data_IF_483300748542
#
_entry.id   IF_483300748542
#
_cell.length_a   1.000
_cell.length_b   1.000
_cell.length_c   1.000
_cell.angle_alpha   90.00
_cell.angle_beta   90.00
_cell.angle_gamma   90.00
#
_symmetry.space_group_name_H-M   'P 1'
#
loop_
_entity.id
_entity.type
_entity.pdbx_description
1 polymer ?
#
# COMPACT_ATOMS: atom_id res chain seq x y z
N UNK A 1 0.21 19.16 19.93
CA UNK A 1 0.48 20.71 19.70
C UNK A 1 2.02 20.92 20.05
N UNK A 2 2.27 20.76 18.68
CA UNK A 2 3.38 21.32 18.35
C UNK A 2 3.55 21.94 16.57
N UNK A 3 3.60 23.07 16.76
CA UNK A 3 3.46 24.57 15.63
C UNK A 3 4.62 24.16 15.03
N UNK A 4 4.80 24.16 13.76
CA UNK A 4 6.02 24.30 12.55
C UNK A 4 5.54 25.65 11.82
N UNK A 5 6.58 26.58 12.53
CA UNK A 5 6.71 28.05 11.78
C UNK A 5 7.26 28.06 10.77
N UNK A 6 6.21 28.50 9.59
CA UNK A 6 7.10 28.96 8.29
C UNK A 6 8.02 30.01 8.32
N UNK A 7 9.16 29.44 7.38
CA UNK A 7 9.63 30.74 7.36
C UNK A 7 10.03 31.05 5.66
N UNK A 8 9.76 32.32 5.71
CA UNK A 8 9.58 33.15 3.70
C UNK A 8 11.23 33.39 3.62
N UNK A 9 11.29 33.10 2.23
CA UNK A 9 12.42 34.20 2.46
C UNK A 9 12.86 33.73 0.72
N UNK A 10 12.13 34.31 -0.15
CA UNK A 10 12.84 35.14 -1.38
C UNK A 10 14.08 34.94 -2.42
N UNK A 11 13.75 34.14 -3.26
CA UNK A 11 14.85 35.23 -4.16
C UNK A 11 14.19 34.98 -6.20
N UNK A 12 13.43 36.40 -6.29
CA UNK A 12 12.93 36.35 -7.97
C UNK A 12 13.80 36.88 -8.78
N UNK A 13 14.65 36.27 -9.46
CA UNK A 13 15.43 36.14 -10.40
C UNK A 13 14.92 36.39 -11.16
N UNK A 14 15.01 38.00 -11.93
CA UNK A 14 14.45 38.22 -13.35
C UNK A 14 15.60 38.52 -14.33
N UNK A 15 15.75 37.64 -15.36
CA UNK A 15 17.30 37.95 -16.53
C UNK A 15 16.44 36.82 -17.85
N UNK A 16 16.24 37.26 -18.86
CA UNK A 16 16.89 36.62 -20.19
C UNK A 16 15.35 35.88 -20.77
N UNK A 17 15.02 36.74 -21.61
CA UNK A 17 14.34 36.50 -23.00
C UNK A 17 15.46 36.07 -24.35
N UNK A 18 15.01 34.54 -24.36
CA UNK A 18 15.94 34.36 -25.40
C UNK A 18 14.99 33.17 -26.69
N UNK A 19 14.01 33.59 -27.04
CA UNK A 19 13.30 32.41 -28.21
C UNK A 19 14.57 32.35 -29.42
N UNK A 20 15.29 30.96 -29.83
CA UNK A 20 14.85 30.61 -30.95
C UNK A 20 14.03 29.96 -31.21
N UNK A 21 13.69 30.18 -31.90
CA UNK A 21 12.77 29.10 -33.47
C UNK A 21 14.26 28.41 -33.83
N UNK A 22 13.82 27.27 -34.34
CA UNK A 22 14.35 26.58 -35.09
C UNK A 22 15.39 25.05 -34.71
N UNK A 23 14.84 24.38 -34.23
CA UNK A 23 15.30 22.94 -34.45
C UNK A 23 15.03 22.36 -35.26
N UNK A 24 14.96 22.02 -37.00
CA UNK A 24 14.22 21.46 -37.55
C UNK A 24 15.09 20.01 -37.75
N UNK A 25 14.40 19.08 -37.20
CA UNK A 25 14.51 17.44 -37.13
C UNK A 25 13.83 17.02 -38.19
N UNK A 26 14.89 16.45 -39.46
CA UNK A 26 14.18 14.98 -40.09
C UNK A 26 14.32 13.77 -39.42
N UNK A 27 13.31 13.12 -39.97
CA UNK A 27 12.95 11.75 -40.16
C UNK A 27 11.62 11.34 -39.95
N UNK A 28 11.12 10.73 -41.04
CA UNK A 28 9.90 10.08 -40.94
C UNK A 28 10.06 8.64 -40.80
N UNK A 29 9.65 8.13 -39.84
CA UNK A 29 9.53 6.89 -38.69
C UNK A 29 7.99 6.37 -38.78
N UNK A 30 7.54 5.91 -39.93
CA UNK A 30 6.86 4.89 -40.10
C UNK A 30 5.99 4.28 -38.79
N UNK A 31 4.47 4.94 -39.53
CA UNK A 31 2.98 4.44 -39.14
C UNK A 31 3.12 2.77 -38.80
N UNK A 32 3.11 2.95 -37.13
CA UNK A 32 2.61 1.80 -36.12
C UNK A 32 1.91 2.30 -35.81
N UNK A 33 0.52 1.36 -36.41
CA UNK A 33 -0.41 0.60 -36.18
C UNK A 33 -1.24 1.30 -34.63
N UNK A 34 -2.36 1.78 -34.87
CA UNK A 34 -3.28 2.37 -33.55
C UNK A 34 -3.87 0.99 -33.02
N UNK A 35 -2.99 0.36 -31.84
CA UNK A 35 -3.72 -0.49 -31.07
C UNK A 35 -3.64 0.56 -29.40
N UNK A 36 -4.85 0.81 -29.47
CA UNK A 36 -4.49 2.01 -28.16
C UNK A 36 -4.21 1.50 -26.67
N UNK A 37 -2.92 1.50 -26.53
CA UNK A 37 -1.82 1.68 -25.24
C UNK A 37 -1.94 3.03 -24.48
N UNK A 38 -3.22 2.76 -23.69
CA UNK A 38 -3.51 3.78 -22.57
C UNK A 38 -2.08 3.56 -21.96
N UNK A 39 -1.49 4.66 -21.67
CA UNK A 39 -0.55 4.45 -20.79
C UNK A 39 -0.33 4.70 -19.81
N UNK A 40 -1.24 3.75 -18.96
CA UNK A 40 -1.31 4.27 -17.40
C UNK A 40 -0.27 4.13 -16.65
N UNK A 41 -0.25 5.69 -16.30
CA UNK A 41 1.11 5.82 -15.05
C UNK A 41 0.41 5.41 -13.96
N UNK A 42 1.74 4.90 -13.13
CA UNK A 42 1.11 4.16 -11.71
C UNK A 42 1.83 5.38 -10.36
N UNK A 43 1.01 5.40 -9.82
CA UNK A 43 1.77 6.73 -8.89
C UNK A 43 1.50 6.00 -7.46
N UNK A 44 2.54 6.08 -6.92
CA UNK A 44 2.26 5.60 -5.11
C UNK A 44 1.66 6.35 -4.58
N UNK A 45 -0.13 5.99 -3.68
CA UNK A 45 -0.52 6.78 -3.15
C UNK A 45 -0.01 6.69 -1.46
N UNK A 46 0.66 5.48 -0.89
CA UNK A 46 1.02 5.44 0.54
C UNK A 46 2.37 4.33 0.90
N UNK A 47 2.76 4.15 1.70
CA UNK A 47 3.53 2.97 1.95
C UNK A 47 3.13 2.71 3.33
N UNK A 48 3.50 1.38 3.20
CA UNK A 48 2.48 0.31 5.00
C UNK A 48 3.79 -0.96 5.49
N UNK A 49 3.52 -0.64 6.66
CA UNK A 49 5.00 -1.48 7.45
C UNK A 49 3.92 -2.83 6.88
N UNK A 50 3.06 -2.56 7.27
CA UNK A 50 2.00 -4.23 7.36
C UNK A 50 1.61 -4.55 6.00
N UNK A 51 1.55 -6.18 5.56
CA UNK A 51 0.81 -6.63 4.29
C UNK A 51 -1.06 -6.47 4.68
N UNK A 52 -1.12 -7.07 5.86
CA UNK A 52 -2.23 -6.87 6.17
C UNK A 52 -3.18 -5.39 6.23
N UNK A 53 -2.66 -4.64 6.45
CA UNK A 53 -3.18 -3.20 6.36
C UNK A 53 -3.15 -2.93 4.94
N UNK A 54 -2.06 -3.23 4.28
CA UNK A 54 -1.85 -2.54 3.06
C UNK A 54 -3.28 -3.16 2.33
N UNK A 55 -3.44 -3.95 2.39
CA UNK A 55 -4.25 -5.31 1.54
C UNK A 55 -5.80 -5.07 1.99
N UNK A 56 -5.86 -4.46 3.22
CA UNK A 56 -7.09 -3.79 3.96
C UNK A 56 -7.61 -2.60 3.07
N UNK A 57 -6.83 -1.69 2.94
CA UNK A 57 -6.78 -0.18 2.54
C UNK A 57 -6.83 -0.58 0.87
N UNK A 58 -6.30 -1.36 0.05
CA UNK A 58 -6.68 -2.11 -1.43
C UNK A 58 -7.84 -2.74 -1.49
N UNK A 59 -8.35 -3.26 -0.14
CA UNK A 59 -9.53 -4.11 -0.81
C UNK A 59 -10.67 -2.81 -0.63
N UNK A 60 -10.81 -1.86 -0.13
CA UNK A 60 -11.83 -0.72 0.33
C UNK A 60 -11.70 -0.38 -1.61
N UNK A 61 -10.15 0.53 -1.67
CA UNK A 61 -10.33 1.23 -2.92
C UNK A 61 -11.04 0.61 -3.99
N UNK A 62 -10.32 -1.06 -4.06
CA UNK A 62 -10.87 -2.14 -4.63
C UNK A 62 -12.74 -1.78 -4.99
N UNK A 63 -13.14 -2.01 -3.59
CA UNK A 63 -14.47 -2.02 -3.44
C UNK A 63 -15.42 -0.46 -4.26
N UNK A 64 -14.81 0.36 -4.28
CA UNK A 64 -15.24 1.87 -5.17
C UNK A 64 -14.66 1.81 -6.25
N UNK A 65 -14.26 0.63 -7.05
CA UNK A 65 -14.07 0.41 -8.50
C UNK A 65 -12.73 0.93 -8.74
N UNK A 66 -12.05 1.56 -8.25
CA UNK A 66 -10.33 1.92 -7.95
C UNK A 66 -9.44 0.94 -8.40
N UNK A 67 -8.53 0.79 -9.34
CA UNK A 67 -7.73 0.13 -9.90
C UNK A 67 -6.18 0.14 -8.96
N UNK A 68 -6.09 -0.86 -8.28
CA UNK A 68 -4.84 -0.88 -7.18
C UNK A 68 -3.98 -1.77 -7.49
N UNK A 69 -2.63 -1.37 -6.86
CA UNK A 69 -1.63 -2.72 -7.07
C UNK A 69 -0.76 -2.29 -5.36
N UNK A 70 -0.59 -3.78 -4.88
CA UNK A 70 0.52 -3.41 -4.22
C UNK A 70 2.10 -3.76 -4.70
N UNK A 71 2.48 -3.24 -4.81
CA UNK A 71 4.45 -3.42 -4.63
C UNK A 71 4.77 -3.56 -3.65
N UNK A 72 6.17 -4.70 -3.67
CA UNK A 72 6.81 -5.00 -2.61
C UNK A 72 6.44 -5.43 -1.93
N UNK A 73 5.05 -6.14 -1.58
CA UNK A 73 4.42 -6.77 -0.73
C UNK A 73 4.69 -8.31 -0.79
N UNK A 74 5.11 -9.10 -1.88
CA UNK A 74 5.51 -10.71 -1.83
C UNK A 74 6.61 -10.55 -1.54
N UNK A 75 7.94 -9.61 -1.66
CA UNK A 75 9.08 -9.56 -0.99
C UNK A 75 9.18 -9.20 0.22
N UNK A 76 8.40 -8.15 0.62
CA UNK A 76 8.20 -8.01 2.30
C UNK A 76 7.74 -9.31 2.65
N UNK A 77 7.11 -9.88 2.77
CA UNK A 77 6.10 -11.04 3.04
C UNK A 77 7.06 -12.54 3.22
N UNK A 78 7.75 -12.29 1.99
CA UNK A 78 9.00 -13.51 2.21
C UNK A 78 10.01 -13.04 2.94
N UNK A 79 10.80 -12.05 3.29
CA UNK A 79 11.71 -11.36 3.87
C UNK A 79 11.75 -9.86 4.42
N UNK A 80 11.42 -10.16 6.18
CA UNK A 80 10.46 -9.06 6.97
C UNK A 80 11.79 -8.01 6.73
N UNK A 81 12.90 -8.29 6.45
CA UNK A 81 14.08 -7.30 6.77
C UNK A 81 14.45 -6.22 5.35
N UNK A 82 13.82 -6.87 4.10
CA UNK A 82 13.69 -5.94 3.05
C UNK A 82 12.61 -4.93 2.90
N UNK A 83 11.37 -5.14 3.72
CA UNK A 83 10.52 -4.13 3.53
C UNK A 83 10.83 -2.83 4.31
N UNK A 84 11.75 -3.23 5.08
CA UNK A 84 12.41 -1.81 5.80
C UNK A 84 13.48 -1.44 5.17
N UNK A 85 14.41 -2.21 4.13
CA UNK A 85 15.22 -1.41 3.19
C UNK A 85 14.30 -0.67 2.00
N UNK A 86 13.23 -1.39 1.62
CA UNK A 86 12.38 -0.88 0.86
C UNK A 86 11.56 -0.03 1.04
N UNK A 87 11.21 0.95 2.32
CA UNK A 87 10.41 1.66 2.91
C UNK A 87 9.16 1.19 2.77
N UNK A 88 8.73 0.25 3.12
CA UNK A 88 7.47 -0.62 2.83
C UNK A 88 7.17 -1.35 1.85
N UNK A 89 5.81 -1.97 1.94
CA UNK A 89 5.04 -2.06 1.05
C UNK A 89 3.94 -0.78 0.34
N UNK A 90 4.22 -0.30 -1.55
CA UNK A 90 3.90 0.76 -2.02
C UNK A 90 2.44 0.58 -2.55
N UNK A 91 1.57 1.49 -1.79
CA UNK A 91 0.01 0.73 -2.75
C UNK A 91 0.18 2.18 -3.93
N UNK A 92 0.13 1.43 -4.65
CA UNK A 92 0.08 2.04 -5.99
C UNK A 92 -1.62 2.06 -7.01
N UNK A 93 -2.12 3.74 -7.48
CA UNK A 93 -3.42 3.59 -8.37
C UNK A 93 -2.92 4.28 -9.26
N UNK A 94 -3.43 4.29 -10.20
CA UNK A 94 -3.46 4.68 -11.52
C UNK A 94 -4.08 6.15 -11.61
N UNK A 95 -2.76 7.14 -12.23
CA UNK A 95 -2.65 8.34 -12.57
C UNK A 95 -4.12 9.56 -12.15
N UNK A 96 -4.73 8.88 -13.33
CA UNK A 96 -6.26 8.84 -13.71
C UNK A 96 -7.15 9.44 -12.44
N UNK A 97 -7.35 8.24 -11.75
CA UNK A 97 -7.55 8.17 -10.52
C UNK A 97 -6.99 8.33 -9.01
N UNK A 98 -6.38 9.29 -9.27
CA UNK A 98 -5.25 9.74 -7.99
C UNK A 98 -6.40 10.65 -7.03
N UNK A 99 -7.48 11.26 -7.22
CA UNK A 99 -7.95 12.36 -6.77
C UNK A 99 -9.13 11.66 -5.94
N UNK A 100 -9.62 11.00 -6.66
CA UNK A 100 -10.26 9.73 -5.90
C UNK A 100 -10.00 8.55 -4.97
N UNK A 101 -9.05 7.93 -5.42
CA UNK A 101 -8.63 7.38 -4.28
C UNK A 101 -7.84 7.93 -2.89
N UNK A 102 -7.78 9.59 -3.11
CA UNK A 102 -6.96 10.57 -1.88
C UNK A 102 -7.99 10.59 -1.06
N UNK A 103 -9.34 10.95 -1.58
CA UNK A 103 -10.68 10.87 -1.22
C UNK A 103 -10.69 9.66 0.02
N UNK A 104 -10.94 8.37 -0.57
CA UNK A 104 -11.17 7.29 -0.05
C UNK A 104 -10.40 7.35 0.91
N UNK A 105 -9.00 7.64 0.79
CA UNK A 105 -7.62 7.25 2.03
C UNK A 105 -8.32 8.28 3.14
N UNK A 106 -8.52 9.37 2.53
CA UNK A 106 -8.60 10.63 3.61
C UNK A 106 -9.91 10.65 4.60
N UNK A 107 -10.93 9.32 4.52
CA UNK A 107 -12.41 9.21 4.48
C UNK A 107 -11.82 7.88 5.63
N UNK A 108 -11.20 7.29 5.42
CA UNK A 108 -10.88 5.89 6.02
C UNK A 108 -10.26 6.10 7.53
N UNK A 109 -8.78 7.12 7.14
CA UNK A 109 -8.03 8.04 8.58
C UNK A 109 -8.76 8.50 8.99
N UNK A 110 -9.84 9.71 8.34
CA UNK A 110 -10.73 9.89 9.31
C UNK A 110 -12.17 9.49 10.28
N UNK A 111 -11.75 7.91 10.45
CA UNK A 111 -12.55 6.81 11.11
C UNK A 111 -13.91 6.87 10.46
N UNK A 112 -13.79 7.50 9.21
CA UNK A 112 -15.62 7.04 8.69
C UNK A 112 -16.04 5.66 8.48
N UNK A 113 -15.31 4.17 9.07
CA UNK A 113 -15.46 3.42 9.25
C UNK A 113 -15.13 2.68 10.35
N UNK A 114 -14.98 3.85 11.16
CA UNK A 114 -14.50 3.60 12.75
C UNK A 114 -16.19 2.33 13.47
N UNK A 115 -15.72 1.38 13.91
CA UNK A 115 -16.88 0.61 14.85
C UNK A 115 -17.09 1.70 15.82
N UNK A 116 -18.17 1.73 16.25
CA UNK A 116 -18.69 2.29 17.47
C UNK A 116 -18.27 1.64 18.65
N UNK A 117 -17.07 2.57 20.03
CA UNK A 117 -16.03 1.61 20.91
C UNK A 117 -17.00 0.98 21.82
N UNK A 118 -16.90 0.09 21.81
CA UNK A 118 -18.72 -1.35 22.57
C UNK A 118 -19.69 -2.14 21.49
N UNK A 119 -19.30 -2.01 20.57
CA UNK A 119 -20.22 -3.06 19.35
C UNK A 119 -19.87 -4.27 19.89
N UNK A 120 -18.92 -4.74 20.65
CA UNK A 120 -18.08 -6.22 21.27
C UNK A 120 -18.67 -6.30 22.36
N UNK A 121 -19.59 -5.90 22.97
CA UNK A 121 -20.24 -6.42 24.30
C UNK A 121 -21.64 -7.55 23.69
N UNK A 122 -21.59 -7.94 22.42
CA UNK A 122 -22.39 -9.37 22.17
C UNK A 122 -20.89 -9.93 22.85
N UNK A 123 -21.06 -10.99 24.01
CA UNK A 123 -20.50 -12.12 23.90
C UNK A 123 -19.85 -12.88 23.13
N UNK A 124 -19.48 -12.35 21.88
CA UNK A 124 -18.42 -13.65 20.54
C UNK A 124 -17.96 -14.61 21.30
N UNK A 125 -18.55 -16.02 21.18
CA UNK A 125 -17.88 -17.09 21.64
C UNK A 125 -16.67 -17.06 20.95
N UNK A 126 -15.75 -16.72 21.72
CA UNK A 126 -13.86 -16.97 21.57
C UNK A 126 -14.09 -18.42 21.03
N UNK A 127 -13.56 -18.90 20.02
CA UNK A 127 -13.74 -20.09 19.45
C UNK A 127 -12.45 -20.08 19.85
N UNK A 128 -12.74 -21.09 20.85
CA UNK A 128 -12.16 -22.17 22.05
C UNK A 128 -11.38 -22.97 21.38
N UNK A 129 -9.91 -22.95 20.60
CA UNK A 129 -9.44 -23.74 20.03
C UNK A 129 -9.81 -25.36 21.12
N UNK A 130 -9.92 -26.16 20.75
CA UNK A 130 -10.40 -27.19 21.43
C UNK A 130 -9.24 -27.61 21.98
N UNK A 131 -9.36 -27.72 23.98
CA UNK A 131 -7.87 -27.21 24.14
C UNK A 131 -7.49 -29.27 24.50
N UNK A 132 -8.75 -30.09 23.89
CA UNK A 132 -8.40 -31.83 23.96
C UNK A 132 -7.63 -32.14 22.68
N UNK A 133 -7.63 -31.34 21.36
CA UNK A 133 -7.36 -31.64 20.14
C UNK A 133 -6.10 -30.86 20.41
N UNK A 134 -5.74 -29.77 20.77
CA UNK A 134 -4.35 -28.76 20.93
C UNK A 134 -3.80 -30.26 21.88
N UNK A 135 -4.24 -30.80 22.98
CA UNK A 135 -3.41 -31.80 23.86
C UNK A 135 -3.44 -33.19 22.92
N UNK A 136 -4.03 -33.07 22.23
CA UNK A 136 -3.49 -34.36 20.98
C UNK A 136 -2.98 -34.53 20.06
N UNK A 137 -2.69 -33.35 19.84
CA UNK A 137 -1.79 -32.70 18.64
C UNK A 137 -0.34 -32.83 19.58
N UNK A 138 -0.08 -32.24 20.77
CA UNK A 138 1.31 -32.37 21.25
C UNK A 138 1.40 -33.66 21.78
N UNK A 139 0.60 -35.01 22.01
CA UNK A 139 0.61 -36.27 22.54
C UNK A 139 1.31 -36.99 20.99
N UNK A 140 0.59 -36.45 19.72
CA UNK A 140 1.03 -37.32 18.78
C UNK A 140 2.27 -36.56 18.68
N UNK A 141 2.99 -35.27 18.01
CA UNK A 141 4.41 -34.85 17.78
C UNK A 141 4.72 -35.09 18.82
N UNK A 142 4.70 -35.67 19.93
CA UNK A 142 5.44 -36.36 21.33
C UNK A 142 6.15 -37.36 20.87
N UNK A 143 4.88 -37.98 20.20
CA UNK A 143 5.19 -39.81 20.33
C UNK A 143 6.18 -39.98 18.50
N UNK A 144 5.75 -39.33 17.40
CA UNK A 144 6.22 -39.01 16.57
C UNK A 144 7.78 -38.76 16.36
N UNK A 145 8.42 -37.68 17.70
CA UNK A 145 9.42 -36.93 17.66
C UNK A 145 9.76 -36.62 16.57
N UNK A 146 8.66 -35.69 16.13
CA UNK A 146 8.89 -34.52 15.32
C UNK A 146 9.30 -33.27 15.89
N UNK A 147 10.78 -32.60 15.60
CA UNK A 147 11.49 -31.95 16.79
C UNK A 147 10.47 -30.61 16.89
N UNK A 148 9.84 -30.01 17.65
CA UNK A 148 8.83 -28.87 18.17
C UNK A 148 9.88 -27.46 17.58
N UNK A 149 9.12 -26.68 16.89
CA UNK A 149 10.38 -25.67 16.39
C UNK A 149 9.40 -24.97 17.14
N UNK A 150 10.87 -24.39 17.98
CA UNK A 150 10.23 -23.53 19.13
C UNK A 150 10.12 -21.96 18.89
N UNK A 151 8.88 -21.90 19.55
CA UNK A 151 8.62 -20.83 19.92
C UNK A 151 9.37 -19.59 20.51
N UNK A 152 10.48 -18.55 20.01
CA UNK A 152 11.38 -17.62 20.39
C UNK A 152 10.18 -16.59 20.85
N UNK A 153 10.28 -16.08 22.58
CA UNK A 153 9.47 -15.35 22.39
C UNK A 153 9.41 -13.88 21.60
#
# INVERSE_FOLDING_TARGET
MRAWRARAGIAVSRAGGLTPSNVRLPLPCRRLIAHGARMSTWLTLVSYDNALQARLVAGRLQAEGIAVYLADEQQCLAQWYLCQALGGIKLRVEATQWAQARAVLADLEAGAHALPEGADEAPLPHSRHDTLSARLALLVLSVLAIPLPWRRR
#
